data_IF_546903886033
#
_entry.id   IF_546903886033
#
_cell.length_a   1.000
_cell.length_b   1.000
_cell.length_c   1.000
_cell.angle_alpha   90.00
_cell.angle_beta   90.00
_cell.angle_gamma   90.00
#
_symmetry.space_group_name_H-M   'P 1'
#
loop_
_entity.id
_entity.type
_entity.pdbx_description
1 polymer ?
#
# COMPACT_ATOMS: atom_id res chain seq x y z
N UNK A 1 -20.83 5.27 17.56
CA UNK A 1 -21.22 5.06 16.33
C UNK A 1 -20.25 5.62 15.36
N UNK A 2 -19.35 6.48 15.96
CA UNK A 2 -18.08 7.05 15.21
C UNK A 2 -16.89 5.68 14.89
N UNK A 3 -16.83 5.00 15.99
CA UNK A 3 -16.15 3.99 15.56
C UNK A 3 -16.18 2.92 14.18
N UNK A 4 -17.21 2.48 13.71
CA UNK A 4 -16.92 1.97 12.43
C UNK A 4 -17.68 2.54 11.40
N UNK A 5 -17.66 4.32 11.28
CA UNK A 5 -17.49 4.96 10.47
C UNK A 5 -15.79 5.33 9.68
N UNK A 6 -14.90 5.42 11.26
CA UNK A 6 -13.80 5.69 11.19
C UNK A 6 -13.12 4.46 10.40
N UNK A 7 -12.90 3.23 11.01
CA UNK A 7 -13.14 2.48 10.79
C UNK A 7 -13.49 1.95 8.53
N UNK A 8 -14.56 2.76 8.39
CA UNK A 8 -14.46 2.32 7.27
C UNK A 8 -14.07 3.55 6.08
N UNK A 9 -14.37 4.10 6.97
CA UNK A 9 -13.29 5.66 6.15
C UNK A 9 -11.69 5.58 5.36
N UNK A 10 -10.86 4.64 6.72
CA UNK A 10 -9.48 4.77 6.74
C UNK A 10 -9.41 3.16 5.57
N UNK A 11 -10.36 2.01 5.79
CA UNK A 11 -10.28 1.12 4.47
C UNK A 11 -10.04 1.56 3.26
N UNK A 12 -11.40 2.56 3.22
CA UNK A 12 -11.56 3.09 1.71
C UNK A 12 -10.45 4.06 1.42
N UNK A 13 -9.68 4.94 1.83
CA UNK A 13 -8.68 5.70 1.80
C UNK A 13 -7.16 4.76 1.66
N UNK A 14 -7.30 3.51 2.42
CA UNK A 14 -6.26 2.36 2.43
C UNK A 14 -6.14 1.56 0.68
N UNK A 15 -7.37 1.42 0.46
CA UNK A 15 -7.96 0.81 -0.61
C UNK A 15 -7.49 1.77 -2.21
N UNK A 16 -7.88 3.24 -1.99
CA UNK A 16 -7.88 4.19 -3.24
C UNK A 16 -6.44 4.02 -3.18
N UNK A 17 -5.41 4.72 -1.88
CA UNK A 17 -4.17 5.28 -2.17
C UNK A 17 -3.06 4.10 -2.19
N UNK A 18 -3.60 2.47 -1.83
CA UNK A 18 -3.30 1.18 -2.37
C UNK A 18 -3.38 1.44 -3.83
N UNK A 19 -4.06 1.53 -3.98
CA UNK A 19 -4.15 1.75 -5.76
C UNK A 19 -3.11 2.44 -6.51
N UNK A 20 -3.65 3.65 -6.20
CA UNK A 20 -2.30 4.96 -6.74
C UNK A 20 -1.24 4.67 -6.26
N UNK A 21 -0.85 3.95 -5.43
CA UNK A 21 0.64 3.19 -5.04
C UNK A 21 1.31 2.06 -5.86
N UNK A 22 0.36 0.81 -6.25
CA UNK A 22 0.60 0.07 -6.78
C UNK A 22 0.81 0.03 -8.17
N UNK A 23 -0.30 0.99 -8.81
CA UNK A 23 -0.60 1.17 -10.01
C UNK A 23 0.73 2.05 -10.00
N UNK A 24 1.11 3.02 -9.59
CA UNK A 24 2.26 4.00 -9.88
C UNK A 24 3.37 3.72 -9.93
N UNK A 25 3.36 2.37 -8.55
CA UNK A 25 4.70 1.51 -8.98
C UNK A 25 5.18 0.67 -10.33
N UNK A 26 4.19 -0.29 -10.12
CA UNK A 26 3.95 -1.23 -11.44
C UNK A 26 4.64 -0.44 -12.82
N UNK A 27 3.75 0.89 -13.10
CA UNK A 27 4.23 1.78 -14.22
C UNK A 27 5.63 2.02 -14.06
N UNK A 28 5.83 2.37 -13.20
CA UNK A 28 7.58 3.19 -12.95
C UNK A 28 8.22 1.50 -13.32
N UNK A 29 8.10 0.34 -12.94
CA UNK A 29 8.60 -0.64 -12.93
C UNK A 29 9.04 -1.34 -14.16
N UNK A 30 7.47 -1.12 -14.78
CA UNK A 30 7.55 -1.44 -16.03
C UNK A 30 7.86 -1.22 -17.40
N UNK A 31 8.01 0.50 -17.13
CA UNK A 31 8.21 1.63 -18.51
C UNK A 31 9.57 2.15 -17.56
N UNK A 32 10.25 2.26 -16.84
CA UNK A 32 11.16 2.93 -16.70
C UNK A 32 12.55 2.35 -15.96
N UNK A 33 12.33 1.27 -15.51
CA UNK A 33 13.33 0.16 -14.91
C UNK A 33 13.70 -1.46 -15.56
N UNK A 34 12.25 -1.68 -16.24
CA UNK A 34 12.39 -3.22 -16.47
C UNK A 34 13.45 -3.23 -18.06
N UNK A 35 14.24 -3.83 -18.45
CA UNK A 35 15.10 -3.86 -19.76
C UNK A 35 15.59 -2.75 -20.21
N UNK A 36 15.81 -1.84 -19.33
CA UNK A 36 16.82 -1.01 -19.29
C UNK A 36 18.25 -0.96 -19.40
N UNK A 37 18.70 -2.01 -18.59
CA UNK A 37 20.10 -2.31 -18.82
C UNK A 37 20.44 -1.66 -16.70
N UNK A 38 20.25 -1.37 -16.45
CA UNK A 38 20.24 -0.61 -15.02
C UNK A 38 20.55 0.74 -15.17
N UNK A 39 19.71 1.49 -16.54
CA UNK A 39 19.45 2.63 -16.87
C UNK A 39 18.10 3.07 -16.28
N UNK A 40 17.52 4.42 -16.18
CA UNK A 40 16.26 5.05 -15.77
C UNK A 40 15.72 5.48 -17.15
N UNK A 41 14.83 5.35 -18.13
CA UNK A 41 13.97 5.91 -19.15
C UNK A 41 13.34 7.13 -18.64
N UNK A 42 14.39 8.30 -18.71
CA UNK A 42 13.32 9.46 -18.06
C UNK A 42 12.65 10.30 -18.86
N UNK A 43 12.96 10.25 -20.04
CA UNK A 43 11.95 10.92 -20.84
C UNK A 43 11.11 10.18 -22.01
N UNK A 44 10.92 8.98 -21.17
CA UNK A 44 9.54 8.02 -22.16
C UNK A 44 8.70 9.17 -20.96
N UNK A 45 6.99 8.93 -22.22
CA UNK A 45 5.89 9.56 -21.18
C UNK A 45 4.96 8.38 -21.64
N UNK A 46 4.31 8.38 -20.11
CA UNK A 46 2.64 7.48 -20.24
C UNK A 46 2.03 8.22 -19.93
N UNK A 47 0.74 8.50 -20.80
CA UNK A 47 -0.55 9.29 -20.52
C UNK A 47 -0.37 10.64 -20.24
N UNK A 48 1.24 11.12 -20.69
CA UNK A 48 1.32 12.29 -21.04
C UNK A 48 2.13 12.61 -19.55
N UNK A 49 2.59 11.97 -18.65
CA UNK A 49 3.21 12.09 -17.69
C UNK A 49 4.45 11.54 -17.51
N UNK A 50 5.74 12.08 -17.13
CA UNK A 50 7.15 11.02 -17.64
C UNK A 50 7.36 10.66 -16.48
N UNK A 51 8.66 10.46 -16.33
CA UNK A 51 9.19 9.15 -15.18
C UNK A 51 8.83 10.42 -14.16
N UNK A 52 9.36 11.45 -13.86
CA UNK A 52 9.30 12.43 -12.82
C UNK A 52 8.04 12.60 -11.97
N UNK A 53 6.72 12.81 -13.02
CA UNK A 53 6.04 12.84 -12.80
C UNK A 53 5.03 11.61 -11.70
N UNK A 54 5.57 10.57 -12.63
CA UNK A 54 4.86 9.66 -12.04
C UNK A 54 5.62 8.87 -10.61
N UNK A 55 7.12 9.00 -10.86
CA UNK A 55 7.90 8.82 -9.09
C UNK A 55 6.91 10.15 -8.44
N UNK A 56 6.71 10.92 -8.81
CA UNK A 56 6.06 12.22 -7.25
C UNK A 56 4.40 11.86 -7.18
N UNK A 57 3.88 11.34 -7.93
CA UNK A 57 2.53 10.61 -7.29
C UNK A 57 2.97 9.51 -6.29
N UNK A 58 3.92 8.47 -6.94
CA UNK A 58 4.05 7.33 -6.21
C UNK A 58 4.98 7.78 -4.61
N UNK A 59 5.70 8.75 -4.51
CA UNK A 59 6.08 9.64 -3.41
C UNK A 59 4.64 9.92 -2.60
N UNK A 60 3.71 10.73 -3.63
CA UNK A 60 3.14 11.63 -2.77
C UNK A 60 2.10 10.51 -1.86
N UNK A 61 1.95 9.36 -2.78
CA UNK A 61 0.86 8.14 -2.52
C UNK A 61 1.17 7.32 -1.24
N UNK A 62 2.39 6.93 -1.20
CA UNK A 62 2.61 6.23 -0.26
C UNK A 62 3.57 7.09 1.11
N UNK A 63 3.68 8.52 1.20
CA UNK A 63 3.29 9.20 1.97
C UNK A 63 1.68 9.36 3.27
N UNK A 64 1.44 9.25 1.78
CA UNK A 64 -0.33 9.28 2.15
C UNK A 64 -1.03 8.14 3.07
N UNK A 65 -0.29 6.80 1.95
CA UNK A 65 -1.06 5.52 2.51
C UNK A 65 0.08 4.93 3.73
N UNK A 66 1.17 5.39 4.25
CA UNK A 66 1.66 5.07 5.48
C UNK A 66 1.40 5.83 6.71
N UNK A 67 0.83 7.09 6.42
CA UNK A 67 0.13 7.67 7.58
C UNK A 67 -1.28 6.76 7.51
N UNK A 68 -2.05 6.63 6.88
CA UNK A 68 -3.51 5.86 6.85
C UNK A 68 -3.18 4.68 7.77
N UNK A 69 -1.60 3.57 7.00
CA UNK A 69 -1.79 2.24 7.83
C UNK A 69 -1.21 2.56 8.84
N UNK A 70 -0.03 3.58 9.47
CA UNK A 70 -0.11 3.41 10.94
C UNK A 70 -1.10 3.55 11.92
N UNK A 71 -2.57 3.86 11.36
CA UNK A 71 -3.37 4.26 12.05
C UNK A 71 -4.34 3.02 12.09
N UNK A 72 -4.49 2.37 11.17
CA UNK A 72 -4.98 0.71 10.34
C UNK A 72 -4.59 0.12 11.44
N UNK A 73 -3.14 -0.18 11.83
CA UNK A 73 -2.09 -0.97 12.31
C UNK A 73 -2.56 -0.82 13.60
N UNK A 74 -2.50 0.49 14.46
CA UNK A 74 -3.12 0.96 15.71
C UNK A 74 -4.18 0.19 16.33
N UNK A 75 -5.28 0.28 15.24
CA UNK A 75 -7.14 -0.10 15.42
C UNK A 75 -6.73 -1.36 15.69
N UNK A 76 -5.82 -2.47 14.74
CA UNK A 76 -5.96 -3.62 14.78
C UNK A 76 -4.93 -4.16 16.03
N UNK A 77 -4.11 -3.40 16.53
CA UNK A 77 -2.94 -3.80 17.37
C UNK A 77 -3.54 -4.83 18.44
N UNK A 78 -4.71 -4.68 19.22
CA UNK A 78 -5.33 -5.68 20.19
C UNK A 78 -6.04 -7.04 19.52
N UNK A 79 -5.98 -7.22 18.08
CA UNK A 79 -5.96 -8.31 17.19
C UNK A 79 -4.83 -8.79 17.41
N UNK A 80 -3.39 -7.99 16.62
CA UNK A 80 -2.18 -8.39 16.39
C UNK A 80 -1.54 -9.47 18.15
N UNK A 81 -2.40 -8.91 18.99
CA UNK A 81 -1.53 -9.10 20.34
C UNK A 81 -2.18 -10.31 20.51
N UNK A 82 -3.48 -10.41 20.38
CA UNK A 82 -4.35 -11.75 20.38
C UNK A 82 -4.00 -12.88 19.73
N UNK A 83 -3.57 -12.63 18.47
CA UNK A 83 -2.99 -13.71 17.26
C UNK A 83 -1.73 -14.32 18.32
N UNK A 84 -0.67 -13.31 18.80
CA UNK A 84 0.59 -14.00 19.52
C UNK A 84 0.06 -14.62 20.68
N UNK A 85 -0.51 -14.01 21.43
CA UNK A 85 -1.03 -14.53 23.32
C UNK A 85 -1.41 -15.86 22.66
N UNK A 86 -2.26 -16.01 22.05
CA UNK A 86 -3.30 -17.20 21.89
C UNK A 86 -2.80 -17.93 20.76
N UNK A 87 -1.29 -18.36 20.19
CA UNK A 87 -0.79 -19.03 19.34
C UNK A 87 -1.45 -19.20 17.93
N UNK A 88 -2.34 -18.52 17.34
CA UNK A 88 -3.01 -18.07 16.08
C UNK A 88 -1.97 -17.97 15.11
N UNK A 89 -1.00 -17.91 14.72
CA UNK A 89 -0.28 -17.58 14.46
C UNK A 89 0.08 -18.01 12.74
N UNK A 90 -0.53 -19.37 12.81
CA UNK A 90 -0.68 -20.59 11.70
C UNK A 90 -2.25 -19.90 10.97
N UNK A 91 -3.34 -19.83 11.54
CA UNK A 91 -4.29 -19.63 11.43
C UNK A 91 -4.61 -18.26 10.34
N UNK A 92 -3.95 -17.05 11.10
CA UNK A 92 -3.56 -15.71 10.05
C UNK A 92 -2.42 -15.73 9.30
N UNK A 93 -2.03 -16.85 9.07
CA UNK A 93 -0.52 -16.70 8.52
C UNK A 93 -0.49 -15.70 6.91
N UNK A 94 -1.75 -15.52 6.39
CA UNK A 94 -1.84 -15.03 5.23
C UNK A 94 -1.60 -13.10 5.32
N UNK A 95 -2.40 -13.02 6.57
CA UNK A 95 -2.12 -11.37 7.23
C UNK A 95 -1.15 -11.06 7.44
N UNK A 96 -0.29 -11.92 8.89
CA UNK A 96 0.86 -11.82 9.14
C UNK A 96 2.14 -11.77 8.45
N UNK A 97 1.95 -12.21 6.84
CA UNK A 97 3.11 -12.69 5.66
C UNK A 97 2.72 -11.01 5.22
N UNK A 98 1.70 -10.38 5.10
CA UNK A 98 1.28 -9.51 4.18
C UNK A 98 1.69 -8.19 5.32
N UNK A 99 1.71 -8.37 6.27
CA UNK A 99 2.17 -7.20 7.29
C UNK A 99 3.60 -6.88 7.16
N UNK A 100 4.89 -8.12 7.29
CA UNK A 100 5.32 -8.42 6.62
C UNK A 100 6.13 -7.65 5.77
N UNK A 101 5.71 -8.39 4.91
CA UNK A 101 5.64 -8.41 3.39
C UNK A 101 5.90 -6.48 3.45
N UNK A 102 4.98 -5.76 3.62
CA UNK A 102 4.34 -4.50 3.76
C UNK A 102 5.77 -3.75 3.98
N UNK A 103 6.09 -4.13 5.72
CA UNK A 103 7.06 -3.71 6.56
C UNK A 103 8.73 -3.41 5.24
N UNK A 104 8.85 -4.61 4.70
CA UNK A 104 9.84 -4.62 4.18
C UNK A 104 9.94 -4.06 2.82
N UNK A 105 8.57 -3.69 2.27
CA UNK A 105 8.32 -3.18 0.94
C UNK A 105 8.60 -1.45 1.40
N UNK A 106 8.15 -1.18 2.25
CA UNK A 106 8.44 0.31 2.69
C UNK A 106 9.52 0.41 3.27
N UNK A 107 10.56 -0.28 3.84
CA UNK A 107 11.89 -0.34 4.13
C UNK A 107 12.58 -0.18 2.69
N UNK A 108 12.43 -1.25 1.68
CA UNK A 108 13.47 -0.74 0.56
C UNK A 108 12.90 0.07 -0.55
N UNK A 109 11.69 0.96 0.06
CA UNK A 109 11.20 1.89 -0.98
C UNK A 109 11.52 3.38 0.19
N UNK A 110 12.14 3.22 1.13
CA UNK A 110 12.30 4.86 1.93
C UNK A 110 13.84 4.68 1.25
N UNK A 111 14.29 3.36 2.07
CA UNK A 111 16.07 3.44 1.84
C UNK A 111 16.58 3.98 0.02
N UNK A 112 16.53 4.15 -0.92
CA UNK A 112 16.63 4.66 -1.93
C UNK A 112 16.26 6.00 -2.33
N UNK A 113 15.07 6.27 -1.80
CA UNK A 113 15.16 7.79 -1.67
C UNK A 113 15.40 8.69 -0.68
N UNK A 114 15.89 8.17 0.78
CA UNK A 114 17.14 8.72 1.45
C UNK A 114 18.21 8.77 1.12
N UNK A 115 18.67 7.93 -0.08
CA UNK A 115 19.93 7.94 -0.56
C UNK A 115 20.22 9.09 -1.34
N UNK A 116 19.08 8.71 -2.77
CA UNK A 116 18.91 10.18 -3.13
C UNK A 116 18.97 11.28 -2.75
N UNK A 117 17.98 11.98 -1.73
CA UNK A 117 18.09 13.19 -0.59
C UNK A 117 19.31 13.16 -0.37
N UNK A 118 20.52 12.52 0.05
CA UNK A 118 21.57 12.70 0.49
C UNK A 118 22.91 12.26 -0.08
N UNK A 119 22.65 12.64 -1.32
CA UNK A 119 23.73 12.55 -2.21
C UNK A 119 24.81 11.09 -2.38
N UNK A 120 24.12 9.77 -2.03
CA UNK A 120 24.78 8.91 -1.54
C UNK A 120 24.97 8.13 -2.69
N UNK A 121 25.77 6.99 -2.35
CA UNK A 121 26.15 5.51 -3.39
C UNK A 121 24.63 5.27 -4.56
N UNK A 122 24.71 5.60 -6.23
CA UNK A 122 23.91 5.35 -7.19
C UNK A 122 23.63 3.88 -6.98
N UNK A 123 24.96 3.07 -7.13
CA UNK A 123 24.64 1.30 -6.89
C UNK A 123 24.22 0.85 -6.19
N UNK A 124 24.56 1.49 -4.57
CA UNK A 124 23.44 0.88 -4.02
C UNK A 124 21.64 1.59 -3.76
N UNK A 125 21.88 3.01 -4.03
CA UNK A 125 20.09 3.05 -4.30
C UNK A 125 19.86 2.15 -5.48
N UNK A 126 20.02 1.84 -6.94
CA UNK A 126 19.42 1.03 -7.32
C UNK A 126 19.43 -0.70 -7.38
N UNK A 127 20.38 -1.20 -6.40
CA UNK A 127 20.42 -2.03 -5.75
C UNK A 127 19.05 -2.19 -4.41
N UNK A 128 18.47 -1.36 -3.75
CA UNK A 128 17.83 -1.40 -3.43
C UNK A 128 16.15 -1.43 -3.98
N UNK A 129 16.28 -0.34 -5.10
CA UNK A 129 15.24 -0.11 -5.76
C UNK A 129 15.47 -1.87 -6.54
N UNK A 130 15.81 -2.34 -7.12
CA UNK A 130 15.38 -4.20 -7.58
C UNK A 130 15.43 -4.98 -6.74
N UNK A 131 15.65 -4.28 -5.22
CA UNK A 131 14.83 -5.65 -4.23
C UNK A 131 13.63 -4.74 -3.82
N UNK A 132 13.20 -4.29 -4.18
CA UNK A 132 11.82 -3.28 -3.89
C UNK A 132 11.02 -3.89 -4.68
N UNK A 133 11.05 -3.49 -6.04
CA UNK A 133 10.35 -4.23 -7.17
C UNK A 133 9.96 -5.28 -7.49
N UNK A 134 10.96 -6.61 -6.90
CA UNK A 134 10.81 -7.62 -6.35
C UNK A 134 10.06 -8.08 -5.70
N UNK A 135 9.96 -7.76 -4.43
CA UNK A 135 8.80 -8.05 -3.01
C UNK A 135 7.56 -6.96 -3.57
N UNK A 136 7.81 -5.70 -4.02
CA UNK A 136 6.01 -5.15 -4.53
C UNK A 136 5.47 -5.69 -5.66
N UNK A 137 5.96 -6.75 -6.18
CA UNK A 137 5.07 -7.73 -7.19
C UNK A 137 4.54 -8.54 -5.82
N UNK A 138 5.06 -9.30 -5.13
CA UNK A 138 4.81 -10.45 -4.15
C UNK A 138 3.45 -9.70 -3.28
N UNK A 139 3.87 -8.57 -2.66
CA UNK A 139 3.53 -7.84 -1.41
C UNK A 139 1.97 -7.54 -2.88
N UNK A 140 1.95 -7.23 -3.97
CA UNK A 140 1.21 -6.94 -4.63
C UNK A 140 -0.25 -8.15 -4.78
N UNK A 141 0.43 -9.22 -5.33
CA UNK A 141 -0.48 -10.86 -4.87
C UNK A 141 -1.15 -10.59 -3.80
N UNK A 142 -0.17 -10.40 -2.33
CA UNK A 142 -0.85 -10.87 -1.00
C UNK A 142 -2.08 -9.53 -0.65
N UNK A 143 -1.60 -8.27 -1.48
CA UNK A 143 -2.56 -7.45 -0.79
C UNK A 143 -3.78 -8.00 -2.01
N UNK A 144 -4.23 -8.32 -2.99
CA UNK A 144 -5.42 -8.03 -4.10
C UNK A 144 -6.18 -9.64 -3.35
N UNK A 145 -5.18 -10.77 -2.46
CA UNK A 145 -5.83 -11.64 -1.89
C UNK A 145 -6.42 -11.68 -0.68
N UNK A 146 -5.84 -10.36 0.32
CA UNK A 146 -6.50 -10.03 1.17
C UNK A 146 -7.45 -8.86 1.18
N UNK A 147 -7.44 -7.90 -0.21
CA UNK A 147 -8.74 -7.19 -0.47
C UNK A 147 -10.22 -8.19 -1.12
N UNK A 148 -9.97 -9.32 -1.73
CA UNK A 148 -11.02 -9.84 -2.17
C UNK A 148 -11.78 -10.26 -0.58
N UNK A 149 -10.82 -11.32 0.36
CA UNK A 149 -11.19 -11.99 1.75
C UNK A 149 -11.95 -10.80 2.57
N UNK A 150 -11.93 -9.24 2.09
CA UNK A 150 -12.34 -8.10 2.70
C UNK A 150 -13.66 -7.52 2.33
N UNK A 151 -13.83 -8.05 0.64
CA UNK A 151 -14.81 -7.38 -0.22
C UNK A 151 -16.40 -7.63 0.53
N UNK A 152 -16.85 -8.60 0.98
CA UNK A 152 -17.99 -9.03 1.62
C UNK A 152 -18.36 -7.93 2.59
N UNK A 153 -16.99 -7.89 3.66
CA UNK A 153 -17.22 -6.99 5.02
C UNK A 153 -17.59 -5.44 4.61
N UNK A 154 -16.77 -4.95 3.52
CA UNK A 154 -16.58 -3.77 2.68
C UNK A 154 -17.96 -3.43 2.18
N UNK A 155 -19.20 -4.24 1.56
CA UNK A 155 -19.81 -3.93 0.69
C UNK A 155 -21.12 -4.05 1.96
N UNK A 156 -21.09 -4.84 2.51
CA UNK A 156 -22.16 -5.19 4.01
C UNK A 156 -22.45 -3.60 4.77
N UNK A 157 -21.10 -3.70 5.14
CA UNK A 157 -20.93 -2.35 6.20
C UNK A 157 -21.31 -0.89 5.70
N UNK A 158 -21.01 -0.73 4.10
CA UNK A 158 -21.59 0.70 3.23
C UNK A 158 -22.69 0.70 2.80
N UNK A 159 -23.82 -0.62 2.38
CA UNK A 159 -24.88 -0.99 2.95
C UNK A 159 -25.53 -0.53 3.89
N UNK A 160 -25.23 -0.87 5.18
CA UNK A 160 -25.47 -0.29 6.32
C UNK A 160 -25.49 1.04 6.61
N UNK A 161 -24.29 1.67 6.03
CA UNK A 161 -24.60 2.73 6.11
C UNK A 161 -25.39 3.79 5.18
N UNK A 162 -25.41 3.71 4.34
CA UNK A 162 -26.40 3.46 2.96
C UNK A 162 -27.81 4.03 4.13
N UNK A 163 -28.34 2.36 4.32
CA UNK A 163 -29.71 2.06 4.71
C UNK A 163 -29.96 3.00 6.37
N UNK A 164 -28.91 3.50 6.59
CA UNK A 164 -29.03 4.03 8.21
C UNK A 164 -29.43 6.00 8.04
N UNK A 165 -28.58 6.19 7.32
CA UNK A 165 -28.82 7.47 6.34
C UNK A 165 -30.47 7.83 6.03
N UNK A 166 -30.64 6.59 5.02
CA UNK A 166 -31.87 7.22 4.60
C UNK A 166 -32.93 6.93 5.56
N UNK A 167 -32.65 6.22 6.58
CA UNK A 167 -33.96 6.46 7.98
C UNK A 167 -33.65 7.18 8.44
N UNK A 168 -32.66 7.80 9.03
CA UNK A 168 -32.70 9.15 9.65
C UNK A 168 -33.46 10.26 8.89
N UNK A 169 -33.56 10.47 7.66
CA UNK A 169 -33.73 11.42 7.06
C UNK A 169 -35.51 11.06 6.63
N UNK A 170 -35.92 10.20 7.23
CA UNK A 170 -37.63 9.77 7.04
C UNK A 170 -38.47 10.07 8.08
N UNK A 171 -37.51 10.46 8.86
CA UNK A 171 -38.31 11.25 10.56
C UNK A 171 -38.03 12.33 10.63
#
# INVERSE_FOLDING_TARGET
MGKNINWFIINLGLFILGIATVFSGMLIQVKYHMGNHGNIALNDYVFGINYQGWSAIHKISIVALSLLMIYHVYQHWKWYKVVITKKLIIKNQQVLILSLLFVLVAITGLIPWFIDLLNGDEMLRKGFIEIHDKLAIILSIYLILHIIKRLKWFFTTFQKMINKHSTQHRV
#
